data_IF_822414289124
#
_entry.id   IF_822414289124
#
_cell.length_a   1.000
_cell.length_b   1.000
_cell.length_c   1.000
_cell.angle_alpha   90.00
_cell.angle_beta   90.00
_cell.angle_gamma   90.00
#
_symmetry.space_group_name_H-M   'P 1'
#
loop_
_entity.id
_entity.type
_entity.pdbx_description
1 polymer ?
#
# COMPACT_ATOMS: atom_id res chain seq x y z
N UNK A 1 -0.34 -15.58 8.49
CA UNK A 1 0.52 -14.92 7.32
C UNK A 1 0.94 -15.67 6.36
N UNK A 2 0.97 -14.83 5.08
CA UNK A 2 1.89 -15.36 3.92
C UNK A 2 3.01 -15.80 4.64
N UNK A 3 3.92 -17.05 4.36
CA UNK A 3 4.94 -17.67 4.73
C UNK A 3 5.11 -18.00 6.15
N UNK A 4 4.08 -18.02 6.88
CA UNK A 4 3.99 -18.73 8.15
C UNK A 4 2.95 -19.87 7.78
N UNK A 5 3.66 -20.99 7.93
CA UNK A 5 3.21 -22.32 7.63
C UNK A 5 1.60 -22.56 8.70
N UNK A 6 0.26 -22.67 8.06
CA UNK A 6 -0.66 -23.35 8.96
C UNK A 6 -0.43 -24.88 9.31
N UNK A 7 0.24 -25.52 9.55
CA UNK A 7 -0.38 -26.92 9.96
C UNK A 7 -1.18 -27.82 10.54
N UNK A 8 -1.87 -28.25 10.62
CA UNK A 8 -3.12 -29.38 10.93
C UNK A 8 -3.36 -28.59 12.21
N UNK A 9 -2.62 -28.48 12.95
CA UNK A 9 -2.71 -28.34 14.76
C UNK A 9 -3.45 -26.93 14.88
N UNK A 10 -2.86 -26.14 13.60
CA UNK A 10 -3.50 -24.75 13.72
C UNK A 10 -4.76 -24.55 12.59
N UNK A 11 -5.31 -25.16 12.20
CA UNK A 11 -6.24 -24.99 11.11
C UNK A 11 -7.36 -24.75 11.42
N UNK A 12 -7.80 -25.12 12.52
CA UNK A 12 -9.20 -24.60 13.37
C UNK A 12 -9.30 -23.56 13.89
N UNK A 13 -7.98 -22.76 14.56
CA UNK A 13 -7.89 -21.91 15.47
C UNK A 13 -7.69 -20.50 14.24
N UNK A 14 -7.05 -21.20 12.82
CA UNK A 14 -6.84 -20.35 12.14
C UNK A 14 -8.36 -19.68 11.09
N UNK A 15 -8.67 -20.91 11.11
CA UNK A 15 -10.33 -20.82 10.23
C UNK A 15 -11.27 -19.84 11.11
N UNK A 16 -11.10 -19.86 12.71
CA UNK A 16 -11.83 -19.15 13.50
C UNK A 16 -11.65 -17.76 13.41
N UNK A 17 -10.29 -17.67 13.39
CA UNK A 17 -9.78 -16.17 13.24
C UNK A 17 -9.90 -15.53 12.37
N UNK A 18 -10.14 -15.93 11.00
CA UNK A 18 -10.15 -15.81 9.41
C UNK A 18 -12.06 -15.34 9.69
N UNK A 19 -12.72 -16.14 10.15
CA UNK A 19 -13.82 -15.73 10.32
C UNK A 19 -14.47 -14.92 11.07
N UNK A 20 -13.42 -14.25 12.04
CA UNK A 20 -13.59 -13.15 13.22
C UNK A 20 -13.29 -12.38 12.46
N UNK A 21 -12.11 -12.14 11.47
CA UNK A 21 -11.55 -11.00 11.10
C UNK A 21 -12.85 -10.70 10.08
N UNK A 22 -13.17 -11.39 8.99
CA UNK A 22 -14.24 -10.78 7.72
C UNK A 22 -15.33 -10.90 8.30
N UNK A 23 -16.15 -11.08 9.76
CA UNK A 23 -17.21 -10.40 10.45
C UNK A 23 -16.39 -8.83 10.32
N UNK A 24 -15.88 -8.73 10.88
CA UNK A 24 -15.50 -7.43 11.56
C UNK A 24 -15.26 -6.36 10.98
N UNK A 25 -14.45 -7.12 9.48
CA UNK A 25 -14.04 -5.99 8.54
C UNK A 25 -15.80 -5.82 7.60
N UNK A 26 -16.54 -6.40 7.93
CA UNK A 26 -18.16 -6.52 7.14
C UNK A 26 -18.72 -5.49 7.67
N UNK A 27 -18.61 -5.64 8.93
CA UNK A 27 -19.23 -4.82 9.71
C UNK A 27 -18.82 -3.49 10.38
N UNK A 28 -17.54 -2.90 9.78
CA UNK A 28 -16.83 -1.61 9.24
C UNK A 28 -17.52 -0.88 8.20
N UNK A 29 -17.15 0.21 7.95
CA UNK A 29 -17.29 1.15 7.30
C UNK A 29 -15.42 1.51 7.11
N UNK A 30 -15.21 1.26 7.76
CA UNK A 30 -13.47 2.08 7.72
C UNK A 30 -12.46 0.80 8.77
N UNK A 31 -11.40 0.85 8.12
CA UNK A 31 -10.57 -0.09 8.54
C UNK A 31 -8.94 0.24 8.55
N UNK A 32 -8.71 0.77 9.83
CA UNK A 32 -7.27 0.46 9.82
C UNK A 32 -6.14 -0.24 9.79
N UNK A 33 -5.11 -0.32 9.39
CA UNK A 33 -4.20 -1.45 9.17
C UNK A 33 -2.67 -0.74 10.06
N UNK A 34 -2.96 -0.61 11.22
CA UNK A 34 -2.21 -0.51 12.01
C UNK A 34 -1.35 -1.38 13.01
N UNK A 35 -0.37 -2.42 11.81
CA UNK A 35 -0.09 -4.11 11.98
C UNK A 35 2.25 -3.47 11.68
N UNK A 36 2.19 -4.51 12.72
CA UNK A 36 3.63 -4.60 12.88
C UNK A 36 4.78 -5.25 12.00
N UNK A 37 4.04 -6.17 11.17
CA UNK A 37 4.61 -6.46 9.83
C UNK A 37 3.79 -6.35 8.86
N UNK A 38 4.85 -6.16 7.48
CA UNK A 38 4.27 -6.19 5.81
C UNK A 38 3.51 -7.73 5.93
N UNK A 39 3.78 -8.86 6.24
CA UNK A 39 2.75 -9.87 6.07
C UNK A 39 1.56 -10.16 7.17
N UNK A 40 1.63 -9.27 7.88
CA UNK A 40 0.09 -8.98 8.80
C UNK A 40 -0.63 -8.61 8.04
N UNK A 41 -0.81 -7.20 6.86
CA UNK A 41 -0.77 -6.37 6.56
C UNK A 41 -2.03 -6.77 5.34
N UNK A 42 -1.40 -8.46 4.81
CA UNK A 42 -1.45 -8.93 3.43
C UNK A 42 -2.99 -9.06 3.59
N UNK A 43 -3.60 -9.53 4.66
CA UNK A 43 -4.97 -10.26 4.93
C UNK A 43 -5.83 -9.14 4.73
N UNK A 44 -5.93 -8.24 5.63
CA UNK A 44 -6.74 -7.28 5.92
C UNK A 44 -6.79 -6.10 4.47
N UNK A 45 -5.33 -6.30 3.86
CA UNK A 45 -5.80 -5.30 2.48
C UNK A 45 -6.35 -6.16 1.53
N UNK A 46 -6.31 -7.56 1.11
CA UNK A 46 -6.97 -8.47 0.50
C UNK A 46 -8.63 -8.02 1.25
N UNK A 47 -8.83 -8.41 1.87
CA UNK A 47 -10.27 -8.10 2.77
C UNK A 47 -10.82 -6.75 2.43
N UNK A 48 -10.33 -5.56 2.28
CA UNK A 48 -10.76 -3.91 2.53
C UNK A 48 -10.88 -4.32 0.89
N UNK A 49 -9.98 -4.33 -0.06
CA UNK A 49 -10.18 -4.62 -1.42
C UNK A 49 -11.63 -5.24 -2.27
N UNK A 50 -11.39 -6.40 -1.12
CA UNK A 50 -12.61 -7.30 -1.68
C UNK A 50 -13.85 -6.46 -1.46
N UNK A 51 -14.23 -6.21 -0.11
CA UNK A 51 -15.54 -5.81 0.39
C UNK A 51 -15.66 -4.37 -0.01
N UNK A 52 -14.95 -3.71 -0.77
CA UNK A 52 -14.91 -2.25 -0.98
C UNK A 52 -14.68 -1.49 0.35
N UNK A 53 -13.86 -1.79 1.15
CA UNK A 53 -14.06 -1.05 2.42
C UNK A 53 -12.67 0.60 2.30
N UNK A 54 -13.10 1.14 2.95
CA UNK A 54 -12.18 2.31 3.29
C UNK A 54 -11.23 2.09 4.21
N UNK A 55 -9.80 1.71 3.47
CA UNK A 55 -8.85 1.36 4.41
C UNK A 55 -7.67 2.42 4.49
N UNK A 56 -7.30 2.39 5.39
CA UNK A 56 -5.95 4.06 6.10
C UNK A 56 -5.01 3.10 6.38
N UNK A 57 -3.95 2.93 6.03
CA UNK A 57 -2.76 2.05 6.28
C UNK A 57 -1.61 2.96 7.22
N UNK A 58 -1.24 2.20 8.13
CA UNK A 58 -0.24 3.48 9.12
C UNK A 58 1.19 2.25 9.12
N UNK A 59 2.11 2.67 9.48
CA UNK A 59 3.50 1.75 9.18
C UNK A 59 4.50 2.65 9.57
N UNK A 60 5.27 2.32 10.77
CA UNK A 60 6.03 3.15 11.14
C UNK A 60 7.91 2.36 11.10
N UNK A 61 8.91 3.12 10.75
CA UNK A 61 9.84 2.40 10.31
C UNK A 61 10.72 3.21 11.82
N UNK A 62 12.30 3.35 12.07
CA UNK A 62 12.90 3.31 13.06
C UNK A 62 12.48 5.27 13.42
N UNK A 63 12.58 6.15 12.42
CA UNK A 63 12.70 7.44 12.20
C UNK A 63 11.85 8.17 11.15
N UNK A 64 10.98 7.67 10.42
CA UNK A 64 10.34 7.24 9.56
C UNK A 64 9.01 6.84 9.72
N UNK A 65 7.61 7.27 8.65
CA UNK A 65 6.38 6.60 8.58
C UNK A 65 5.74 6.85 7.47
N UNK A 66 4.47 6.25 7.12
CA UNK A 66 3.98 5.87 6.02
C UNK A 66 2.23 6.23 6.32
N UNK A 67 1.40 6.41 5.91
CA UNK A 67 0.39 6.65 5.85
C UNK A 67 -0.99 6.83 4.81
N UNK A 68 -1.18 5.98 4.58
CA UNK A 68 -1.64 5.81 3.05
C UNK A 68 -3.20 5.53 2.66
N UNK A 69 -4.04 5.98 2.41
CA UNK A 69 -5.41 5.82 2.15
C UNK A 69 -4.96 4.32 1.00
N UNK A 70 -5.86 2.98 0.73
CA UNK A 70 -5.79 2.25 0.00
C UNK A 70 -7.07 2.92 -1.43
N UNK A 71 -7.08 2.57 -2.47
CA UNK A 71 -7.75 2.77 -4.00
C UNK A 71 -9.03 1.40 -3.68
N UNK A 72 -10.22 2.31 -3.86
CA UNK A 72 -11.36 0.88 -4.31
C UNK A 72 -11.19 -0.24 -5.65
N UNK A 73 -11.75 -1.25 -5.16
CA UNK A 73 -11.55 -2.38 -6.62
C UNK A 73 -13.23 -2.69 -6.88
N UNK A 74 -13.43 -2.06 -8.13
CA UNK A 74 -14.97 -2.12 -8.64
C UNK A 74 -14.25 -3.46 -9.91
N UNK A 75 -15.40 -4.08 -10.03
CA UNK A 75 -14.71 -5.19 -10.68
C UNK A 75 -15.87 -5.17 -12.02
N UNK A 76 -16.76 -3.93 -12.14
CA UNK A 76 -17.32 -4.18 -13.07
C UNK A 76 -17.10 -3.40 -14.62
N UNK A 77 -15.74 -2.75 -14.20
CA UNK A 77 -15.04 -2.54 -15.43
C UNK A 77 -13.07 -3.07 -15.44
N UNK A 78 -12.71 -3.68 -16.38
CA UNK A 78 -11.37 -3.84 -16.10
C UNK A 78 -10.85 -3.38 -16.68
N UNK A 79 -10.77 -1.69 -16.18
CA UNK A 79 -9.99 -0.77 -16.93
C UNK A 79 -8.31 -0.78 -16.64
N UNK A 80 -7.36 -1.07 -17.02
CA UNK A 80 -6.01 -0.39 -16.86
C UNK A 80 -6.25 0.98 -16.05
N UNK A 81 -5.66 0.86 -15.10
CA UNK A 81 -5.03 2.44 -14.23
C UNK A 81 -4.57 3.43 -15.57
N UNK A 82 -5.41 4.20 -15.31
CA UNK A 82 -4.65 6.17 -16.21
C UNK A 82 -3.17 6.03 -15.33
N UNK A 83 -2.14 5.66 -16.11
CA UNK A 83 -0.91 5.61 -15.35
C UNK A 83 -0.33 7.16 -15.73
N UNK A 84 -1.03 7.99 -16.69
CA UNK A 84 -0.67 9.40 -16.87
C UNK A 84 -1.49 10.57 -16.55
N UNK A 85 -2.58 9.98 -15.51
CA UNK A 85 -3.18 10.70 -14.83
C UNK A 85 -2.11 10.94 -13.37
N UNK A 86 -2.33 12.47 -13.66
CA UNK A 86 -1.61 13.50 -12.38
C UNK A 86 -2.24 13.11 -10.82
N UNK A 87 -3.21 13.44 -10.96
CA UNK A 87 -4.33 12.94 -10.14
C UNK A 87 -5.17 12.25 -10.22
N UNK A 88 -4.75 10.99 -9.92
CA UNK A 88 -5.48 9.64 -10.28
C UNK A 88 -6.75 9.23 -8.37
N UNK A 89 -7.90 9.24 -9.44
CA UNK A 89 -9.19 8.98 -8.73
C UNK A 89 -8.58 7.50 -7.89
N UNK A 90 -9.73 7.68 -6.77
CA UNK A 90 -9.41 6.60 -5.65
C UNK A 90 -9.62 4.73 -6.25
N UNK A 91 -9.97 4.58 -7.53
CA UNK A 91 -9.82 3.51 -8.20
C UNK A 91 -8.51 2.88 -8.92
N UNK A 92 -7.95 4.08 -9.37
CA UNK A 92 -6.81 3.86 -10.04
C UNK A 92 -5.42 4.17 -8.97
N UNK A 93 -5.69 4.31 -7.29
CA UNK A 93 -5.08 4.18 -6.03
C UNK A 93 -3.97 2.80 -5.78
N UNK A 94 -2.76 2.53 -5.77
CA UNK A 94 -2.58 1.53 -5.17
C UNK A 94 -3.34 1.03 -4.07
N UNK A 95 -2.29 0.20 -3.82
CA UNK A 95 -2.36 -0.30 -2.19
C UNK A 95 -1.22 -0.45 -1.34
N UNK A 96 -0.75 -0.65 0.11
CA UNK A 96 0.55 -0.79 0.04
C UNK A 96 1.48 -1.89 -0.28
N UNK A 97 0.93 -3.01 -0.98
CA UNK A 97 1.57 -3.55 -1.90
C UNK A 97 1.56 -3.21 -3.55
N UNK A 98 1.23 -2.12 -3.61
CA UNK A 98 1.39 -1.99 -5.20
C UNK A 98 2.98 -1.68 -5.49
N UNK A 99 3.30 -1.33 -4.35
CA UNK A 99 4.90 -0.26 -5.19
C UNK A 99 5.88 -1.78 -4.97
N UNK A 100 5.15 -3.15 -4.73
CA UNK A 100 6.11 -4.32 -4.39
C UNK A 100 6.40 -5.07 -5.48
N UNK A 101 7.45 -5.43 -5.88
CA UNK A 101 7.73 -6.30 -7.01
C UNK A 101 8.21 -7.99 -5.82
N UNK A 102 7.70 -8.20 -4.88
CA UNK A 102 7.86 -9.34 -3.98
C UNK A 102 6.39 -9.98 -3.50
N UNK A 103 6.29 -11.17 -3.16
CA UNK A 103 5.17 -11.78 -2.43
C UNK A 103 5.67 -11.15 -0.94
N UNK A 104 4.34 -11.35 0.25
CA UNK A 104 4.73 -10.89 1.50
C UNK A 104 5.11 -12.42 1.59
N UNK A 105 6.13 -12.67 2.33
CA UNK A 105 6.79 -13.42 3.01
C UNK A 105 7.55 -13.47 4.80
N UNK A 106 7.57 -14.42 5.41
CA UNK A 106 7.98 -14.22 6.80
C UNK A 106 9.15 -13.63 6.96
N UNK A 107 9.11 -12.32 7.47
CA UNK A 107 10.23 -11.40 7.62
C UNK A 107 10.59 -11.65 8.58
N UNK A 108 10.43 -12.88 9.57
CA UNK A 108 10.84 -12.73 11.02
C UNK A 108 11.95 -13.74 11.28
N UNK A 109 12.33 -14.78 10.33
CA UNK A 109 13.00 -15.67 10.29
C UNK A 109 14.74 -15.83 10.14
N UNK A 110 14.80 -14.23 9.48
CA UNK A 110 15.96 -13.41 8.71
C UNK A 110 16.42 -12.30 10.01
N UNK A 111 15.40 -12.03 10.78
CA UNK A 111 15.93 -10.86 11.89
C UNK A 111 16.09 -11.28 13.33
N UNK A 112 17.48 -10.46 13.97
CA UNK A 112 18.05 -11.04 15.18
C UNK A 112 16.55 -10.23 15.77
N UNK A 113 16.77 -10.82 17.02
CA UNK A 113 15.64 -10.44 18.22
C UNK A 113 15.24 -8.44 18.57
N UNK A 114 16.56 -7.98 18.57
CA UNK A 114 16.58 -6.28 18.43
C UNK A 114 15.74 -5.85 17.21
N UNK A 115 15.54 -6.65 15.96
CA UNK A 115 15.20 -6.06 14.66
C UNK A 115 13.70 -6.90 14.70
N UNK A 116 13.37 -7.59 15.04
CA UNK A 116 11.90 -8.06 15.25
C UNK A 116 11.44 -6.95 15.86
N UNK A 117 11.76 -6.20 17.10
CA UNK A 117 10.45 -4.95 17.57
C UNK A 117 11.28 -3.77 17.01
N UNK A 118 10.57 -2.94 16.54
CA UNK A 118 10.32 -1.85 15.30
C UNK A 118 10.57 -0.86 16.98
N UNK A 119 11.94 -0.73 16.73
CA UNK A 119 12.66 0.28 17.55
C UNK A 119 12.01 1.67 16.69
N UNK A 120 11.39 2.50 17.48
CA UNK A 120 10.83 3.96 16.71
C UNK A 120 10.79 4.82 17.42
N UNK A 121 11.22 5.98 16.98
CA UNK A 121 11.36 7.24 17.70
C UNK A 121 9.81 7.35 18.23
N UNK A 122 9.93 7.85 19.88
CA UNK A 122 8.22 7.54 20.67
C UNK A 122 7.15 8.83 20.17
N UNK A 123 7.80 9.84 18.97
CA UNK A 123 6.78 10.83 18.56
C UNK A 123 6.39 10.46 17.51
N UNK A 124 6.96 9.74 16.54
CA UNK A 124 6.52 8.77 15.17
C UNK A 124 4.88 8.28 15.36
N UNK A 125 4.55 7.55 16.45
CA UNK A 125 3.39 7.16 15.93
C UNK A 125 2.25 8.13 16.64
N UNK A 126 2.25 9.18 17.09
CA UNK A 126 1.76 10.10 17.10
C UNK A 126 1.44 10.97 16.13
N UNK A 127 2.67 11.22 15.52
CA UNK A 127 2.04 11.96 14.23
C UNK A 127 1.33 10.92 13.19
N UNK A 128 2.11 9.71 13.05
CA UNK A 128 1.44 9.06 12.32
C UNK A 128 -0.13 8.83 12.49
N UNK A 129 -0.68 8.60 13.64
CA UNK A 129 -2.14 8.30 13.83
C UNK A 129 -2.97 9.50 13.89
N UNK A 130 -2.26 11.08 13.82
CA UNK A 130 -3.12 11.98 13.67
C UNK A 130 -3.58 12.38 12.17
N UNK A 131 -2.23 12.20 11.68
CA UNK A 131 -1.94 12.24 9.54
C UNK A 131 -3.30 11.06 9.48
N UNK A 132 -3.27 9.84 9.71
CA UNK A 132 -4.18 8.65 9.62
C UNK A 132 -5.49 9.27 9.87
N UNK A 133 -5.71 9.83 11.38
CA UNK A 133 -7.19 10.45 11.57
C UNK A 133 -7.55 11.62 10.62
N UNK A 134 -6.66 12.19 10.29
CA UNK A 134 -7.14 13.58 9.72
C UNK A 134 -7.11 13.13 7.64
N UNK A 135 -6.36 12.49 7.69
CA UNK A 135 -6.82 11.64 5.88
C UNK A 135 -8.28 11.15 5.81
N UNK A 136 -8.96 10.60 7.33
CA UNK A 136 -9.99 9.69 6.90
C UNK A 136 -10.86 10.94 7.34
N UNK A 137 -10.71 11.76 7.89
CA UNK A 137 -11.94 12.53 8.58
C UNK A 137 -11.76 14.28 7.17
N UNK A 138 -10.63 14.13 6.21
CA UNK A 138 -10.75 14.94 4.78
C UNK A 138 -11.91 13.98 4.14
N UNK A 139 -11.05 12.76 3.90
CA UNK A 139 -11.79 11.60 2.96
C UNK A 139 -13.32 11.81 2.83
N UNK A 140 -13.76 11.76 4.12
CA UNK A 140 -15.22 11.51 4.57
C UNK A 140 -16.08 12.84 4.49
N UNK A 141 -15.32 14.14 4.63
CA UNK A 141 -15.87 15.55 4.35
C UNK A 141 -15.87 15.84 2.01
N UNK A 142 -15.74 15.17 1.65
CA UNK A 142 -14.97 15.38 0.15
C UNK A 142 -16.22 14.86 -0.46
N UNK A 143 -16.87 15.89 -1.49
CA UNK A 143 -18.00 15.04 -2.27
C UNK A 143 -17.69 13.74 -2.87
N UNK A 144 -16.38 13.32 -3.20
CA UNK A 144 -16.33 12.26 -3.96
C UNK A 144 -15.55 11.18 -3.42
N UNK A 145 -15.81 11.24 -1.62
CA UNK A 145 -15.72 10.49 -0.91
C UNK A 145 -14.10 9.44 -0.88
N UNK A 146 -14.37 8.22 -1.01
CA UNK A 146 -13.25 7.05 -1.26
C UNK A 146 -12.42 6.92 -2.81
N UNK A 147 -13.34 8.08 -3.94
CA UNK A 147 -12.90 7.96 -5.02
C UNK A 147 -12.25 9.57 -5.64
N UNK A 148 -11.96 10.50 -4.35
CA UNK A 148 -11.59 11.37 -4.07
C UNK A 148 -10.11 11.58 -5.00
N UNK A 149 -9.40 12.35 -6.19
CA UNK A 149 -8.31 12.82 -6.66
C UNK A 149 -7.19 12.41 -5.58
N UNK A 150 -6.56 12.24 -5.63
CA UNK A 150 -5.09 12.00 -5.21
C UNK A 150 -4.45 13.20 -5.33
N UNK A 151 -3.44 14.30 -4.78
CA UNK A 151 -3.02 16.09 -4.83
C UNK A 151 -1.55 15.07 -4.73
N UNK A 152 -0.94 15.43 -5.58
CA UNK A 152 0.85 16.06 -4.85
C UNK A 152 1.05 17.42 -4.94
N UNK A 153 0.61 18.22 -3.89
CA UNK A 153 1.22 19.48 -4.01
C UNK A 153 1.25 19.71 -2.05
N UNK A 154 2.35 20.28 -2.04
CA UNK A 154 1.84 21.53 -0.71
C UNK A 154 0.69 22.39 -1.30
N UNK A 155 0.11 23.08 -0.32
CA UNK A 155 -0.53 24.29 -0.68
C UNK A 155 -0.32 25.50 -1.54
N UNK A 156 0.79 25.37 -1.60
CA UNK A 156 1.47 26.59 -2.21
C UNK A 156 1.68 26.48 -4.05
N UNK A 157 1.35 24.64 -4.57
CA UNK A 157 1.42 24.59 -5.75
C UNK A 157 -0.23 24.64 -6.30
N UNK A 158 -0.86 24.79 -5.44
CA UNK A 158 -2.08 24.49 -6.29
C UNK A 158 -2.90 25.01 -7.53
N UNK A 159 -2.61 24.20 -8.96
CA UNK A 159 -2.83 25.22 -10.07
C UNK A 159 -4.51 25.57 -9.88
N UNK A 160 -4.61 26.43 -10.52
CA UNK A 160 -6.32 26.78 -10.53
C UNK A 160 -7.09 25.35 -11.10
N UNK A 161 -6.61 24.03 -11.89
CA UNK A 161 -7.41 23.37 -12.33
C UNK A 161 -7.22 22.49 -11.14
N UNK A 162 -6.72 22.12 -10.21
CA UNK A 162 -6.60 21.81 -9.24
C UNK A 162 -7.32 22.24 -7.85
N UNK A 163 -8.16 23.48 -8.13
CA UNK A 163 -8.74 23.61 -6.83
C UNK A 163 -10.31 22.96 -7.24
N UNK A 164 -10.46 22.45 -8.19
CA UNK A 164 -12.22 21.66 -8.27
C UNK A 164 -11.73 20.02 -6.99
N UNK A 165 -10.50 19.51 -6.99
CA UNK A 165 -10.15 18.59 -6.23
C UNK A 165 -10.12 18.88 -4.76
N UNK A 166 -9.83 19.89 -4.17
CA UNK A 166 -10.00 20.57 -3.00
C UNK A 166 -11.29 20.56 -2.26
N UNK A 167 -11.10 19.70 -1.01
CA UNK A 167 -12.06 19.17 -0.21
C UNK A 167 -12.24 20.62 0.85
N UNK A 168 -13.41 20.31 1.58
CA UNK A 168 -13.85 21.53 2.46
C UNK A 168 -12.16 21.41 3.44
N UNK A 169 -11.69 20.26 3.84
CA UNK A 169 -10.46 20.28 5.14
C UNK A 169 -8.66 20.15 4.33
N UNK A 170 -9.32 21.08 2.78
CA UNK A 170 -7.90 20.48 1.90
C UNK A 170 -7.69 19.78 0.54
N UNK A 171 -7.19 19.14 0.82
CA UNK A 171 -6.21 18.28 -0.35
C UNK A 171 -6.29 16.72 0.27
N UNK A 172 -6.50 15.34 -0.22
CA UNK A 172 -6.91 14.18 0.02
C UNK A 172 -5.19 13.78 -0.53
N UNK A 173 -4.07 13.30 0.44
CA UNK A 173 -3.12 12.76 -0.44
C UNK A 173 -3.65 11.04 -0.65
N UNK A 174 -2.28 10.68 -1.55
CA UNK A 174 -2.81 8.98 -1.81
C UNK A 174 -2.16 8.52 -0.18
N UNK A 175 -0.46 9.00 -0.16
CA UNK A 175 0.20 8.42 0.37
C UNK A 175 0.78 9.47 0.97
N UNK A 176 1.36 9.93 2.19
CA UNK A 176 2.07 10.60 3.17
C UNK A 176 3.45 10.20 3.50
N UNK A 177 4.63 10.14 3.44
CA UNK A 177 5.43 10.45 3.87
C UNK A 177 6.28 11.03 4.95
N UNK A 178 6.63 10.72 6.01
CA UNK A 178 7.84 11.99 6.48
C UNK A 178 9.01 10.97 7.33
N UNK A 179 10.08 12.12 8.27
CA UNK A 179 11.27 11.77 8.51
C UNK A 179 11.54 13.00 9.84
N UNK A 180 11.81 12.35 10.65
CA UNK A 180 12.03 12.88 11.58
C UNK A 180 13.01 13.13 11.90
N UNK A 181 14.36 12.48 10.75
CA UNK A 181 15.84 13.02 10.80
C UNK A 181 15.83 14.32 9.97
N UNK A 182 15.20 14.66 8.86
CA UNK A 182 15.07 15.94 7.94
C UNK A 182 13.86 16.53 8.74
N UNK A 183 13.02 16.16 9.30
CA UNK A 183 11.72 16.83 9.58
C UNK A 183 10.56 17.55 8.07
N UNK A 184 10.86 16.48 7.44
CA UNK A 184 10.08 16.45 6.16
C UNK A 184 8.81 15.73 6.29
N UNK A 185 8.28 16.29 5.35
CA UNK A 185 6.90 15.19 4.85
C UNK A 185 6.62 15.63 3.27
N UNK A 186 6.52 13.99 2.60
CA UNK A 186 5.96 14.12 1.08
C UNK A 186 5.15 13.53 0.96
N UNK A 187 4.25 14.32 -0.08
CA UNK A 187 2.73 13.32 -0.69
C UNK A 187 3.50 12.61 -1.42
N UNK A 188 3.21 11.36 -2.18
CA UNK A 188 3.22 10.46 -3.04
C UNK A 188 2.26 9.78 -3.64
N UNK A 189 2.39 9.23 -4.85
CA UNK A 189 1.19 8.82 -5.50
C UNK A 189 1.55 7.47 -5.71
N UNK A 190 0.88 5.87 -5.76
CA UNK A 190 1.22 4.88 -6.53
C UNK A 190 0.34 4.55 -7.06
N UNK A 191 0.53 4.45 -8.59
CA UNK A 191 -0.75 3.73 -9.44
C UNK A 191 -0.98 2.07 -8.56
N UNK A 192 -2.67 2.17 -8.92
CA UNK A 192 -2.93 0.17 -9.05
C UNK A 192 -1.87 -0.80 -9.66
N UNK A 193 -0.97 -1.68 -9.02
CA UNK A 193 -0.48 -2.30 -10.02
C UNK A 193 -0.90 -3.62 -10.52
N UNK A 194 -1.33 -3.66 -11.58
CA UNK A 194 -2.44 -4.90 -11.83
C UNK A 194 -1.60 -6.44 -11.72
N UNK A 195 -0.80 -6.47 -11.34
CA UNK A 195 -0.11 -7.47 -10.69
C UNK A 195 0.12 -7.45 -9.72
N UNK A 196 0.00 -6.70 -8.61
CA UNK A 196 -0.38 -6.64 -7.16
C UNK A 196 -0.60 -8.04 -6.74
N UNK A 197 -0.16 -8.46 -5.26
CA UNK A 197 -0.20 -9.78 -4.69
C UNK A 197 -1.44 -9.79 -3.78
N UNK A 198 -1.87 -8.74 -3.53
CA UNK A 198 -2.88 -8.07 -2.61
C UNK A 198 -4.10 -7.36 -3.19
N UNK A 199 -4.47 -6.75 -4.09
CA UNK A 199 -5.54 -5.72 -4.82
C UNK A 199 -5.84 -6.10 -6.16
N UNK A 200 -4.89 -7.00 -7.14
CA UNK A 200 -5.04 -7.40 -8.41
C UNK A 200 -6.33 -8.18 -8.78
N UNK A 201 -7.05 -7.73 -10.02
CA UNK A 201 -7.98 -8.93 -9.97
C UNK A 201 -8.12 -10.75 -9.87
N UNK A 202 -7.23 -11.25 -10.61
CA UNK A 202 -7.16 -12.52 -9.65
C UNK A 202 -6.91 -12.57 -8.40
N UNK A 203 -6.35 -12.33 -7.93
CA UNK A 203 -5.70 -12.16 -6.04
C UNK A 203 -7.65 -11.80 -5.46
N UNK A 204 -8.17 -10.39 -5.52
CA UNK A 204 -9.59 -10.45 -5.16
C UNK A 204 -10.54 -11.72 -5.63
N UNK A 205 -10.72 -12.12 -6.88
CA UNK A 205 -11.59 -13.06 -7.38
C UNK A 205 -10.89 -14.28 -6.54
N UNK A 206 -9.76 -14.97 -6.65
CA UNK A 206 -9.58 -16.25 -5.53
C UNK A 206 -9.91 -15.94 -4.37
N UNK A 207 -9.80 -15.32 -3.76
CA UNK A 207 -10.56 -14.85 -2.24
C UNK A 207 -12.05 -14.72 -2.55
N UNK A 208 -12.33 -13.90 -2.78
CA UNK A 208 -14.34 -14.34 -3.62
C UNK A 208 -14.71 -15.59 -3.57
N UNK A 209 -13.41 -16.67 -4.39
CA UNK A 209 -14.31 -17.89 -5.05
C UNK A 209 -13.92 -19.06 -3.87
N UNK A 210 -12.93 -19.21 -3.12
CA UNK A 210 -12.04 -20.21 -2.53
C UNK A 210 -12.16 -19.57 -0.90
N UNK A 211 -11.98 -18.63 -0.48
CA UNK A 211 -11.97 -17.96 1.03
C UNK A 211 -10.78 -18.68 1.80
N UNK A 212 -11.16 -19.40 2.58
CA UNK A 212 -10.21 -20.29 3.66
C UNK A 212 -8.81 -21.06 2.85
N UNK A 213 -9.53 -21.57 1.97
CA UNK A 213 -8.62 -21.95 1.09
C UNK A 213 -7.28 -21.87 0.35
N UNK A 214 -7.83 -20.43 0.21
CA UNK A 214 -6.57 -19.35 -0.75
C UNK A 214 -6.15 -18.93 0.46
N UNK A 215 -6.63 -18.42 1.25
CA UNK A 215 -5.70 -17.92 2.84
C UNK A 215 -4.68 -19.33 3.40
N UNK A 216 -5.26 -20.60 3.34
CA UNK A 216 -4.10 -21.24 3.09
C UNK A 216 -2.69 -21.60 2.64
N UNK A 217 -3.56 -21.57 0.86
CA UNK A 217 -2.66 -21.59 0.22
C UNK A 217 -1.91 -20.55 0.13
N UNK A 218 -2.33 -19.37 0.36
CA UNK A 218 -0.93 -18.16 0.43
C UNK A 218 -0.49 -18.07 1.53
N UNK A 219 -0.62 -18.75 2.87
CA UNK A 219 0.28 -19.46 3.78
C UNK A 219 1.33 -20.53 3.58
N UNK A 220 1.11 -21.57 2.83
CA UNK A 220 1.44 -22.57 2.79
C UNK A 220 2.65 -23.05 1.42
N UNK A 221 1.83 -22.47 0.18
CA UNK A 221 2.25 -22.72 -0.94
C UNK A 221 3.45 -21.67 -1.13
N UNK A 222 4.99 -21.57 -1.56
CA UNK A 222 5.52 -20.66 -2.30
C UNK A 222 5.63 -20.19 -2.79
N UNK A 223 5.61 -18.54 -3.42
CA UNK A 223 5.22 -17.78 -4.74
C UNK A 223 3.77 -18.21 -5.30
N UNK A 224 3.18 -18.55 -3.83
CA UNK A 224 1.41 -18.61 -4.89
C UNK A 224 0.59 -17.22 -4.82
N UNK A 225 1.06 -16.65 -4.92
CA UNK A 225 0.91 -14.79 -4.90
C UNK A 225 1.34 -14.64 -6.05
N UNK A 226 2.46 -14.29 -6.34
CA UNK A 226 3.19 -13.98 -7.05
C UNK A 226 2.97 -15.02 -8.31
N UNK A 227 2.33 -15.99 -9.15
CA UNK A 227 1.83 -17.15 -9.77
C UNK A 227 0.31 -16.30 -9.94
N UNK A 228 -0.36 -16.48 -9.00
CA UNK A 228 -1.55 -15.77 -8.87
C UNK A 228 -1.75 -14.66 -9.68
N UNK A 229 -1.12 -13.57 -9.21
CA UNK A 229 -1.00 -12.28 -9.56
C UNK A 229 -0.66 -12.02 -11.24
N UNK A 230 0.09 -12.85 -11.57
CA UNK A 230 1.09 -12.48 -12.97
C UNK A 230 2.45 -11.86 -12.58
N UNK A 231 3.17 -11.71 -11.23
CA UNK A 231 4.06 -11.24 -11.09
C UNK A 231 5.08 -11.83 -11.30
N UNK A 232 5.27 -13.34 -11.23
CA UNK A 232 5.98 -14.07 -11.40
C UNK A 232 6.89 -14.21 -13.38
N UNK A 233 5.87 -13.60 -13.91
CA UNK A 233 5.56 -13.56 -15.34
C UNK A 233 6.55 -12.49 -15.33
N UNK A 234 6.14 -11.43 -14.79
CA UNK A 234 6.96 -10.08 -15.11
C UNK A 234 8.38 -10.14 -14.85
N UNK A 235 8.35 -10.75 -13.43
CA UNK A 235 10.22 -10.72 -12.95
C UNK A 235 11.06 -12.05 -13.97
N UNK A 236 10.39 -12.39 -14.83
CA UNK A 236 10.95 -13.43 -15.83
C UNK A 236 11.30 -13.09 -17.16
N UNK A 237 10.75 -11.52 -17.25
CA UNK A 237 11.36 -11.14 -18.43
C UNK A 237 12.62 -10.75 -18.61
N UNK A 238 13.04 -11.01 -19.76
CA UNK A 238 14.73 -10.67 -19.67
C UNK A 238 14.86 -8.67 -19.74
N UNK A 239 14.10 -7.98 -20.53
CA UNK A 239 14.27 -7.04 -20.43
C UNK A 239 13.83 -6.23 -19.24
N UNK A 240 13.12 -7.14 -18.49
CA UNK A 240 13.09 -6.11 -16.48
C UNK A 240 14.63 -5.74 -15.74
N UNK A 241 14.77 -7.02 -16.18
CA UNK A 241 16.91 -6.85 -15.77
C UNK A 241 17.82 -5.40 -16.71
N UNK A 242 17.21 -5.28 -17.90
CA UNK A 242 17.95 -3.61 -18.23
C UNK A 242 16.73 -3.03 -18.08
N UNK A 243 15.96 -3.10 -18.06
CA UNK A 243 15.31 -1.72 -17.42
C UNK A 243 15.47 -1.48 -16.09
N UNK A 244 15.75 -2.24 -14.93
CA UNK A 244 16.42 -1.93 -13.83
C UNK A 244 17.33 -1.63 -13.95
N UNK A 245 18.44 -1.50 -14.39
CA UNK A 245 20.31 -1.56 -14.83
C UNK A 245 19.84 0.11 -15.44
N UNK A 246 19.05 0.25 -16.48
CA UNK A 246 19.25 1.67 -16.84
C UNK A 246 18.27 2.19 -15.69
N UNK A 247 17.10 1.80 -14.46
CA UNK A 247 16.94 3.01 -13.74
C UNK A 247 17.96 3.90 -13.06
N UNK A 248 18.43 2.37 -12.23
CA UNK A 248 19.51 2.52 -11.42
C UNK A 248 20.66 3.42 -11.31
N UNK A 249 21.01 3.54 -12.72
CA UNK A 249 22.42 4.06 -13.15
C UNK A 249 21.73 5.48 -13.75
N UNK A 250 20.63 5.94 -13.70
CA UNK A 250 19.97 7.54 -14.17
C UNK A 250 19.42 8.08 -13.03
N UNK A 251 19.42 7.28 -11.50
CA UNK A 251 19.78 7.88 -10.28
C UNK A 251 21.00 8.17 -9.49
N UNK A 252 21.90 7.85 -9.98
CA UNK A 252 23.04 8.51 -10.03
C UNK A 252 23.98 9.67 -10.51
N UNK A 253 23.32 10.44 -11.58
CA UNK A 253 23.88 11.35 -12.68
C UNK A 253 23.05 13.08 -12.53
N UNK A 254 23.08 13.27 -11.07
CA UNK A 254 22.00 14.69 -10.73
C UNK A 254 23.29 14.87 -9.62
N UNK A 255 24.34 14.28 -9.45
CA UNK A 255 25.46 15.56 -8.89
C UNK A 255 26.69 15.79 -9.36
N UNK A 256 26.33 16.35 -10.83
CA UNK A 256 27.50 17.11 -10.76
C UNK A 256 27.26 18.64 -12.19
N UNK A 257 26.75 19.23 -11.86
CA UNK A 257 27.17 20.84 -13.30
C UNK A 257 26.94 21.80 -12.17
N UNK A 258 28.01 22.96 -12.04
CA UNK A 258 28.22 23.91 -12.56
C UNK A 258 28.52 25.03 -11.36
N UNK A 259 30.01 25.22 -10.77
CA UNK A 259 30.19 26.60 -12.04
C UNK A 259 31.67 26.87 -11.14
N UNK A 260 32.67 26.38 -11.75
CA UNK A 260 34.16 26.95 -12.01
C UNK A 260 33.49 28.26 -13.23
N UNK A 261 33.53 29.59 -12.56
CA UNK A 261 34.04 30.59 -13.75
C UNK A 261 34.94 31.53 -12.38
N UNK A 262 35.94 31.45 -12.80
CA UNK A 262 36.98 32.47 -11.91
C UNK A 262 36.79 33.70 -13.47
N UNK A 263 37.43 34.78 -12.46
CA UNK A 263 38.45 35.13 -12.91
C UNK A 263 39.03 35.77 -11.39
#
# INVERSE_FOLDING_TARGET
MPGHVVGKSMLDSTKQSLEKLEELVEKSDVVFLLLDSREARWLPTVLCAAKNKIAINAALGFDSYTVQRHGTRNFTSPVSPDLDARNPCGMDLGCYFCNDVTQPGNSQTDRTLDQQCTVSRPGLSQIAAGLAVELLVALLQHSQGIEAAALVGNSRDISPSDTEFVGLLGCIPHTIRGSLWNYDTHLTITHRFTSCTACSVPIIAEYKNRGLSFVLDACNIPNYLEKLSGLEQILKRPDLDELCYALDSISDDDEDDGNDVIP
#
